data_IF_938392642711
#
_entry.id   IF_938392642711
#
_cell.length_a   1.000
_cell.length_b   1.000
_cell.length_c   1.000
_cell.angle_alpha   90.00
_cell.angle_beta   90.00
_cell.angle_gamma   90.00
#
_symmetry.space_group_name_H-M   'P 1'
#
loop_
_entity.id
_entity.type
_entity.pdbx_description
1 polymer ?
#
# COMPACT_ATOMS: atom_id res chain seq x y z
N UNK A 1 -2.36 -12.00 69.05
CA UNK A 1 -2.36 -11.11 68.25
C UNK A 1 -1.34 -10.98 66.93
N UNK A 2 -0.35 -11.71 67.20
CA UNK A 2 0.80 -11.75 66.40
C UNK A 2 0.48 -12.81 64.93
N UNK A 3 -0.32 -13.59 65.12
CA UNK A 3 -0.49 -15.01 64.35
C UNK A 3 -0.97 -13.98 62.47
N UNK A 4 -2.23 -13.27 63.34
CA UNK A 4 -2.56 -12.60 62.05
C UNK A 4 -1.89 -11.71 61.13
N UNK A 5 -0.98 -11.01 61.98
CA UNK A 5 -0.26 -10.17 61.64
C UNK A 5 1.09 -10.69 60.52
N UNK A 6 1.51 -11.74 60.80
CA UNK A 6 2.47 -12.52 60.13
C UNK A 6 1.72 -13.44 58.85
N UNK A 7 0.57 -13.59 58.95
CA UNK A 7 -0.28 -14.52 57.86
C UNK A 7 -0.96 -13.16 56.98
N UNK A 8 -0.99 -12.01 57.62
CA UNK A 8 -1.07 -10.76 56.01
C UNK A 8 0.16 -10.25 55.55
N UNK A 9 1.07 -10.56 56.61
CA UNK A 9 1.96 -10.00 56.01
C UNK A 9 2.88 -10.67 54.72
N UNK A 10 2.78 -12.47 54.78
CA UNK A 10 2.88 -13.52 54.15
C UNK A 10 2.07 -12.98 53.31
N UNK A 11 0.59 -12.99 52.90
CA UNK A 11 0.28 -12.92 51.68
C UNK A 11 0.35 -11.22 50.78
N UNK A 12 0.97 -10.72 51.42
CA UNK A 12 0.79 -9.20 50.71
C UNK A 12 2.24 -9.53 50.29
N UNK A 13 3.70 -9.92 50.92
CA UNK A 13 4.71 -10.51 50.10
C UNK A 13 4.78 -11.27 48.97
N UNK A 14 3.94 -12.40 49.06
CA UNK A 14 3.27 -13.31 48.01
C UNK A 14 2.77 -12.58 46.69
N UNK A 15 2.06 -11.68 46.95
CA UNK A 15 1.08 -10.55 45.99
C UNK A 15 1.90 -10.04 45.29
N UNK A 16 3.13 -9.34 45.76
CA UNK A 16 4.00 -8.38 45.18
C UNK A 16 4.70 -8.99 44.38
N UNK A 17 5.41 -10.08 44.96
CA UNK A 17 6.44 -10.89 44.32
C UNK A 17 5.66 -11.76 43.31
N UNK A 18 4.41 -11.83 43.34
CA UNK A 18 3.94 -12.75 41.73
C UNK A 18 3.45 -11.40 40.69
N UNK A 19 2.88 -10.08 41.36
CA UNK A 19 2.83 -8.97 40.22
C UNK A 19 4.00 -8.72 39.57
N UNK A 20 5.24 -8.34 40.39
CA UNK A 20 6.78 -8.46 40.47
C UNK A 20 7.40 -9.20 39.03
N UNK A 21 6.85 -9.78 38.92
CA UNK A 21 7.63 -10.96 38.20
C UNK A 21 6.62 -11.24 36.70
N UNK A 22 5.18 -11.00 37.25
CA UNK A 22 4.14 -10.83 35.62
C UNK A 22 4.28 -9.83 35.32
N UNK A 23 4.18 -8.78 35.63
CA UNK A 23 4.30 -7.18 35.19
C UNK A 23 5.36 -7.29 34.26
N UNK A 24 6.33 -7.47 34.28
CA UNK A 24 7.23 -7.42 33.10
C UNK A 24 6.84 -8.19 31.59
N UNK A 25 6.57 -9.27 32.17
CA UNK A 25 6.08 -10.48 31.46
C UNK A 25 5.22 -10.06 30.40
N UNK A 26 4.17 -9.88 31.18
CA UNK A 26 2.87 -8.93 30.66
C UNK A 26 2.68 -8.01 29.25
N UNK A 27 4.30 -6.82 30.09
CA UNK A 27 4.41 -5.79 29.07
C UNK A 27 5.37 -5.95 28.07
N UNK A 28 6.30 -7.20 28.17
CA UNK A 28 7.00 -7.93 27.01
C UNK A 28 6.03 -8.13 25.99
N UNK A 29 4.93 -9.25 26.57
CA UNK A 29 4.18 -9.22 25.67
C UNK A 29 3.12 -8.28 24.60
N UNK A 30 2.78 -7.73 25.45
CA UNK A 30 1.93 -6.14 24.84
C UNK A 30 3.02 -5.46 23.75
N UNK A 31 4.12 -5.35 24.39
CA UNK A 31 5.31 -5.08 23.31
C UNK A 31 5.88 -5.49 22.04
N UNK A 32 5.61 -7.25 22.20
CA UNK A 32 5.75 -8.00 20.87
C UNK A 32 4.76 -8.09 20.01
N UNK A 33 2.97 -8.16 20.25
CA UNK A 33 1.82 -7.52 20.03
C UNK A 33 2.03 -6.42 19.52
N UNK A 34 2.01 -5.23 19.80
CA UNK A 34 2.83 -3.73 19.43
C UNK A 34 3.95 -3.81 18.16
N UNK A 35 4.82 -4.95 18.29
CA UNK A 35 5.87 -4.62 17.31
C UNK A 35 5.32 -5.28 15.94
N UNK A 36 4.36 -6.70 16.23
CA UNK A 36 4.23 -7.44 15.32
C UNK A 36 2.83 -6.73 14.30
N UNK A 37 1.82 -5.62 15.09
CA UNK A 37 1.04 -5.09 14.17
C UNK A 37 1.59 -3.98 13.53
N UNK A 38 2.60 -3.51 14.30
CA UNK A 38 3.74 -2.13 13.48
C UNK A 38 4.17 -3.06 12.09
N UNK A 39 4.69 -4.29 11.96
CA UNK A 39 5.21 -4.40 11.18
C UNK A 39 4.43 -5.11 10.14
N UNK A 40 2.58 -5.57 10.56
CA UNK A 40 2.16 -6.11 9.99
C UNK A 40 1.25 -4.54 9.12
N UNK A 41 0.99 -4.02 9.53
CA UNK A 41 0.73 -2.14 9.16
C UNK A 41 1.57 -1.56 7.96
N UNK A 42 3.28 -1.87 8.37
CA UNK A 42 3.96 -1.48 7.42
C UNK A 42 3.87 -2.57 6.14
N UNK A 43 3.75 -3.70 6.31
CA UNK A 43 3.51 -4.56 4.77
C UNK A 43 2.26 -4.42 4.38
N UNK A 44 1.43 -4.08 4.87
CA UNK A 44 0.29 -4.04 4.52
C UNK A 44 0.39 -2.56 3.72
N UNK A 45 0.46 -1.29 4.11
CA UNK A 45 1.03 -0.38 3.47
C UNK A 45 1.46 -0.08 2.23
N UNK A 46 3.00 -1.03 2.47
CA UNK A 46 3.86 -1.23 1.39
C UNK A 46 3.13 -2.06 -0.09
N UNK A 47 1.96 -3.28 0.20
CA UNK A 47 1.55 -3.49 -0.49
C UNK A 47 0.93 -2.73 -1.50
N UNK A 48 -0.19 -2.29 -0.80
CA UNK A 48 -1.22 -1.18 -1.36
C UNK A 48 -0.63 0.09 -1.82
N UNK A 49 0.91 0.53 -1.28
CA UNK A 49 1.46 0.75 -2.26
C UNK A 49 2.00 0.66 -3.95
N UNK A 50 2.27 -0.81 -3.81
CA UNK A 50 2.75 -1.32 -4.90
C UNK A 50 1.79 -1.61 -5.93
N UNK A 51 0.17 -1.70 -5.38
CA UNK A 51 -0.79 -2.53 -6.42
C UNK A 51 -1.07 -0.75 -7.29
N UNK A 52 -1.40 0.13 -6.41
CA UNK A 52 -1.29 1.62 -7.06
C UNK A 52 -0.53 1.62 -8.01
N UNK A 53 0.74 1.18 -7.57
CA UNK A 53 1.86 1.68 -8.49
C UNK A 53 1.96 0.95 -9.78
N UNK A 54 1.50 -0.17 -9.90
CA UNK A 54 1.43 -1.01 -11.00
C UNK A 54 0.18 -0.92 -11.71
N UNK A 55 -0.49 -0.60 -10.98
CA UNK A 55 -2.20 -0.12 -12.16
C UNK A 55 -1.65 1.40 -13.04
N UNK A 56 -1.34 2.23 -11.93
CA UNK A 56 -0.25 3.15 -12.73
C UNK A 56 0.53 2.91 -13.87
N UNK A 57 1.36 1.88 -13.87
CA UNK A 57 2.67 1.23 -14.75
C UNK A 57 1.81 1.04 -15.67
N UNK A 58 1.15 -0.19 -15.43
CA UNK A 58 -0.14 -0.57 -16.81
C UNK A 58 -0.82 0.18 -17.23
N UNK A 59 -1.32 1.21 -17.26
CA UNK A 59 -2.04 2.56 -17.34
C UNK A 59 -1.00 2.73 -18.43
N UNK A 60 -0.12 3.49 -17.87
CA UNK A 60 0.81 4.05 -18.96
C UNK A 60 1.41 3.58 -19.54
N UNK A 61 1.54 1.93 -19.52
CA UNK A 61 2.45 1.44 -21.01
C UNK A 61 1.25 1.06 -21.83
N UNK A 62 0.04 1.23 -21.52
CA UNK A 62 -1.47 0.79 -22.27
C UNK A 62 -1.24 2.41 -23.10
N UNK A 63 -0.98 3.09 -22.65
CA UNK A 63 -0.84 4.57 -23.18
C UNK A 63 0.45 4.72 -24.49
N UNK A 64 1.18 4.56 -23.93
CA UNK A 64 2.51 4.53 -25.09
C UNK A 64 2.13 3.42 -26.02
N UNK A 65 1.65 2.18 -25.58
CA UNK A 65 1.14 1.29 -26.93
C UNK A 65 0.65 1.91 -27.76
N UNK A 66 -0.51 2.68 -27.57
CA UNK A 66 -1.73 3.01 -28.34
C UNK A 66 -0.82 4.71 -28.72
N UNK A 67 0.01 4.93 -28.58
CA UNK A 67 0.53 6.49 -29.17
C UNK A 67 1.33 5.57 -30.12
N UNK A 68 2.14 4.83 -29.88
CA UNK A 68 2.81 4.06 -30.88
C UNK A 68 2.67 3.76 -32.10
N UNK A 69 1.50 2.65 -31.59
CA UNK A 69 0.19 2.06 -33.14
C UNK A 69 -0.21 3.37 -33.88
N UNK A 70 -0.82 4.43 -32.92
CA UNK A 70 -1.33 5.63 -34.15
C UNK A 70 0.49 6.40 -35.12
N UNK A 71 1.80 6.20 -34.26
CA UNK A 71 2.71 6.64 -35.00
C UNK A 71 3.01 6.14 -36.19
N UNK A 72 3.11 4.54 -35.68
CA UNK A 72 3.49 3.98 -36.95
C UNK A 72 2.35 3.74 -37.95
N UNK A 73 1.08 3.59 -37.54
CA UNK A 73 -0.13 4.27 -38.55
C UNK A 73 0.26 5.04 -39.17
N UNK A 74 0.47 6.40 -38.77
CA UNK A 74 0.81 7.59 -39.52
C UNK A 74 2.15 7.39 -39.99
N UNK A 75 3.08 6.78 -40.21
CA UNK A 75 4.18 6.76 -40.91
C UNK A 75 4.20 5.74 -41.91
N UNK A 76 3.60 4.49 -42.12
CA UNK A 76 3.07 3.68 -43.34
C UNK A 76 2.09 4.57 -44.01
N UNK A 77 1.31 5.29 -43.80
CA UNK A 77 1.19 6.16 -44.87
C UNK A 77 1.85 6.98 -45.73
N UNK A 78 1.92 6.73 -46.85
CA UNK A 78 2.71 7.26 -47.87
C UNK A 78 1.80 8.39 -48.49
N UNK A 79 0.59 8.51 -48.59
CA UNK A 79 0.55 9.86 -49.51
C UNK A 79 -0.19 11.12 -48.28
N UNK A 80 0.61 12.17 -48.66
CA UNK A 80 0.72 13.49 -47.75
C UNK A 80 -0.83 13.66 -47.48
N UNK A 81 -1.66 13.65 -47.65
CA UNK A 81 -3.39 13.96 -47.89
C UNK A 81 -4.30 12.81 -46.80
N UNK A 82 -4.17 11.59 -47.17
CA UNK A 82 -3.99 10.54 -46.39
C UNK A 82 -3.21 10.82 -45.45
N UNK A 83 -2.40 10.99 -45.05
CA UNK A 83 -1.62 10.75 -43.80
C UNK A 83 -2.12 11.94 -42.92
N UNK A 84 -2.56 13.26 -43.33
CA UNK A 84 -2.86 13.91 -42.33
C UNK A 84 -4.33 13.84 -42.08
N UNK A 85 -5.18 12.84 -42.63
CA UNK A 85 -6.19 12.77 -42.57
C UNK A 85 -6.44 11.68 -41.14
N UNK A 86 -5.69 10.48 -41.66
CA UNK A 86 -5.04 9.56 -40.52
C UNK A 86 -4.25 10.20 -39.10
N UNK A 87 -3.61 10.95 -39.24
CA UNK A 87 -2.99 11.82 -38.08
C UNK A 87 -3.92 12.94 -37.18
N UNK A 88 -5.01 13.45 -37.95
CA UNK A 88 -6.45 13.94 -37.34
C UNK A 88 -7.12 12.71 -36.32
N UNK A 89 -7.91 11.88 -37.33
CA UNK A 89 -8.45 10.89 -36.74
C UNK A 89 -7.57 9.83 -35.24
N UNK A 90 -6.08 9.60 -35.06
CA UNK A 90 -5.80 9.06 -34.62
C UNK A 90 -6.09 9.89 -33.09
N UNK A 91 -4.86 11.47 -33.49
CA UNK A 91 -4.90 12.12 -32.63
C UNK A 91 -6.34 12.36 -31.64
N UNK A 92 -7.85 12.37 -32.67
CA UNK A 92 -8.97 12.38 -32.11
C UNK A 92 -9.25 11.13 -31.49
N UNK A 93 -8.90 10.02 -31.61
CA UNK A 93 -8.80 8.82 -30.68
C UNK A 93 -8.16 8.58 -29.28
N UNK A 94 -6.83 9.61 -29.22
CA UNK A 94 -5.74 9.67 -28.18
C UNK A 94 -6.61 10.39 -27.33
N UNK A 95 -7.38 11.61 -27.55
CA UNK A 95 -7.86 12.87 -27.16
C UNK A 95 -9.47 12.99 -27.82
N UNK A 96 -10.31 12.90 -27.52
CA UNK A 96 -11.82 12.62 -27.84
C UNK A 96 -12.49 14.20 -27.65
N UNK A 97 -11.74 14.68 -25.76
CA UNK A 97 -12.53 15.95 -25.71
C UNK A 97 -11.67 17.18 -26.59
N UNK A 98 -10.62 17.29 -27.68
CA UNK A 98 -9.91 18.20 -28.34
C UNK A 98 -10.28 18.29 -29.91
N UNK A 99 -11.02 17.10 -30.07
CA UNK A 99 -11.86 17.39 -31.32
C UNK A 99 -13.33 18.26 -31.28
N UNK A 100 -14.04 18.52 -32.69
CA UNK A 100 -15.12 19.28 -32.52
C UNK A 100 -15.90 18.27 -32.76
N UNK A 101 -17.06 17.97 -32.45
CA UNK A 101 -18.01 17.25 -33.14
C UNK A 101 -18.92 17.37 -34.29
#
# INVERSE_FOLDING_TARGET
>A
MTWLGLGLAGVLLLSVAYCAGHQPARDAARKAEAAATLADGRTRAVQDASTIRDAHEARTDQTRQDVKEAQDAVRQETDPARRDAVARQRLCNLNPGACPR
#
